data_IF_037357238580
#
_entry.id   IF_037357238580
#
_cell.length_a   1.000
_cell.length_b   1.000
_cell.length_c   1.000
_cell.angle_alpha   90.00
_cell.angle_beta   90.00
_cell.angle_gamma   90.00
#
_symmetry.space_group_name_H-M   'P 1'
#
loop_
_entity.id
_entity.type
_entity.pdbx_description
1 polymer ?
#
# COMPACT_ATOMS: atom_id res chain seq x y z
N UNK A 1 0.74 2.72 36.32
CA UNK A 1 -0.60 2.55 35.44
C UNK A 1 -0.07 2.50 33.98
N UNK A 2 0.46 1.70 33.57
CA UNK A 2 0.65 1.44 32.50
C UNK A 2 -0.60 1.09 31.62
N UNK A 3 -1.57 1.73 31.01
CA UNK A 3 -2.53 0.99 30.26
C UNK A 3 -1.88 1.32 28.79
N UNK A 4 -1.55 0.88 27.94
CA UNK A 4 -0.90 0.28 27.10
C UNK A 4 -1.94 0.23 26.01
N UNK A 5 -2.89 1.20 25.55
CA UNK A 5 -3.82 1.44 24.61
C UNK A 5 -4.08 -0.16 23.88
N UNK A 6 -4.29 -1.45 24.59
CA UNK A 6 -4.92 -2.44 23.78
C UNK A 6 -5.99 -2.10 22.35
N UNK A 7 -6.66 -0.97 22.56
CA UNK A 7 -7.53 -0.63 21.26
C UNK A 7 -6.38 -0.50 19.80
N UNK A 8 -5.42 -0.07 20.05
CA UNK A 8 -4.86 0.63 19.20
C UNK A 8 -3.72 -0.60 18.51
N UNK A 9 -3.40 -1.81 19.18
CA UNK A 9 -2.97 -3.07 18.90
C UNK A 9 -4.27 -3.66 17.97
N UNK A 10 -5.44 -3.81 18.40
CA UNK A 10 -6.24 -4.67 17.75
C UNK A 10 -6.76 -3.97 16.66
N UNK A 11 -6.91 -2.63 16.65
CA UNK A 11 -6.99 -2.45 15.35
C UNK A 11 -5.90 -2.18 14.04
N UNK A 12 -4.83 -2.27 14.73
CA UNK A 12 -3.60 -2.65 13.11
C UNK A 12 -3.57 -3.92 12.80
N UNK A 13 -3.63 -4.84 13.64
CA UNK A 13 -3.36 -6.82 13.68
C UNK A 13 -5.30 -6.72 12.59
N UNK A 14 -5.91 -5.87 13.04
CA UNK A 14 -7.68 -6.48 11.78
C UNK A 14 -7.43 -5.52 10.54
N UNK A 15 -6.57 -4.37 10.29
CA UNK A 15 -5.95 -3.51 9.35
C UNK A 15 -5.39 -4.62 8.40
N UNK A 16 -4.47 -4.80 9.18
CA UNK A 16 -3.30 -6.09 8.31
C UNK A 16 -3.72 -6.86 7.59
N UNK A 17 -4.70 -7.69 8.33
CA UNK A 17 -5.33 -8.64 7.89
C UNK A 17 -6.05 -8.01 6.66
N UNK A 18 -7.36 -7.22 6.56
CA UNK A 18 -7.82 -6.59 5.73
C UNK A 18 -7.15 -6.24 4.15
N UNK A 19 -6.05 -5.39 4.29
CA UNK A 19 -4.41 -5.51 3.15
C UNK A 19 -4.37 -6.56 3.02
N UNK A 20 -4.37 -7.92 3.93
CA UNK A 20 -3.64 -9.09 2.91
C UNK A 20 -4.67 -9.58 2.32
N UNK A 21 -5.78 -9.71 2.62
CA UNK A 21 -7.10 -10.49 2.04
C UNK A 21 -6.92 -9.40 0.37
N UNK A 22 -7.27 -7.94 0.77
CA UNK A 22 -7.37 -6.81 -1.00
C UNK A 22 -6.04 -7.48 -1.86
N UNK A 23 -4.90 -7.18 -1.10
CA UNK A 23 -3.65 -7.72 -1.91
C UNK A 23 -4.04 -9.50 -2.43
N UNK A 24 -4.58 -10.55 -1.45
CA UNK A 24 -5.01 -11.95 -2.67
C UNK A 24 -5.78 -11.60 -3.77
N UNK A 25 -6.93 -10.81 -3.34
CA UNK A 25 -7.78 -10.69 -3.99
C UNK A 25 -7.37 -10.23 -5.46
N UNK A 26 -6.43 -9.12 -5.60
CA UNK A 26 -5.70 -8.37 -6.59
C UNK A 26 -5.18 -9.41 -7.25
N UNK A 27 -3.98 -9.92 -6.76
CA UNK A 27 -3.42 -11.40 -7.66
C UNK A 27 -4.05 -12.17 -8.05
N UNK A 28 -5.37 -12.76 -7.51
CA UNK A 28 -6.21 -13.51 -8.14
C UNK A 28 -7.55 -13.05 -9.31
N UNK A 29 -7.93 -11.95 -9.43
CA UNK A 29 -8.23 -11.02 -10.69
C UNK A 29 -6.46 -11.10 -11.31
N UNK A 30 -6.00 -10.33 -10.83
CA UNK A 30 -4.84 -10.39 -12.07
C UNK A 30 -5.16 -12.26 -12.87
N UNK A 31 -4.67 -13.24 -12.24
CA UNK A 31 -4.20 -14.40 -12.64
C UNK A 31 -5.69 -14.54 -13.67
N UNK A 32 -6.50 -14.15 -13.00
CA UNK A 32 -7.84 -15.08 -13.59
C UNK A 32 -8.45 -14.33 -14.92
N UNK A 33 -7.80 -13.34 -14.70
CA UNK A 33 -8.06 -11.62 -16.36
C UNK A 33 -7.11 -12.46 -17.46
N UNK A 34 -5.68 -12.86 -17.00
CA UNK A 34 -4.59 -12.88 -17.85
C UNK A 34 -4.64 -14.34 -18.38
N UNK A 35 -5.31 -15.58 -17.31
CA UNK A 35 -5.78 -16.74 -17.95
C UNK A 35 -6.84 -16.39 -19.21
N UNK A 36 -7.81 -15.78 -18.65
CA UNK A 36 -9.00 -15.52 -19.63
C UNK A 36 -8.48 -14.69 -21.25
N UNK A 37 -8.10 -14.27 -20.97
CA UNK A 37 -7.18 -13.26 -22.27
C UNK A 37 -6.35 -14.59 -23.03
N UNK A 38 -5.46 -15.42 -22.52
CA UNK A 38 -4.50 -16.20 -23.40
C UNK A 38 -5.66 -17.07 -23.73
N UNK A 39 -6.31 -17.96 -22.69
CA UNK A 39 -7.29 -18.82 -23.44
C UNK A 39 -8.31 -18.71 -24.69
N UNK A 40 -8.80 -17.38 -24.56
CA UNK A 40 -9.49 -17.17 -25.22
C UNK A 40 -9.14 -16.99 -27.03
N UNK A 41 -7.41 -16.22 -26.83
CA UNK A 41 -6.73 -15.98 -27.80
C UNK A 41 -6.16 -17.27 -28.52
N UNK A 42 -6.00 -18.59 -27.87
CA UNK A 42 -5.76 -19.72 -28.23
C UNK A 42 -7.12 -20.53 -28.88
N UNK A 43 -7.67 -20.13 -28.19
CA UNK A 43 -9.30 -21.19 -28.80
C UNK A 43 -9.79 -20.16 -30.53
N UNK A 44 -9.21 -18.89 -30.05
CA UNK A 44 -9.55 -18.29 -31.62
C UNK A 44 -8.85 -18.68 -32.70
N UNK A 45 -7.51 -18.63 -32.62
CA UNK A 45 -6.27 -18.97 -33.38
C UNK A 45 -6.80 -20.60 -33.77
N UNK A 46 -7.44 -21.10 -32.75
CA UNK A 46 -7.55 -22.70 -33.07
C UNK A 46 -8.78 -22.17 -34.14
N UNK A 47 -9.98 -21.97 -34.11
CA UNK A 47 -10.89 -21.68 -34.63
C UNK A 47 -10.89 -21.68 -35.86
N UNK A 48 -9.38 -20.35 -36.33
CA UNK A 48 -9.32 -20.06 -37.54
C UNK A 48 -8.56 -20.92 -37.95
N UNK A 49 -8.13 -21.42 -37.89
CA UNK A 49 -7.09 -22.75 -38.63
C UNK A 49 -8.08 -23.68 -39.70
N UNK A 50 -7.73 -23.00 -40.96
CA UNK A 50 -8.10 -23.55 -42.35
C UNK A 50 -7.58 -25.24 -42.49
N UNK A 51 -8.54 -26.24 -42.57
CA UNK A 51 -8.32 -27.22 -42.91
C UNK A 51 -8.65 -27.99 -44.17
N UNK A 52 -7.18 -28.01 -44.83
CA UNK A 52 -6.74 -28.40 -46.39
C UNK A 52 -7.70 -29.24 -46.89
N UNK A 53 -8.35 -30.37 -46.22
CA UNK A 53 -9.19 -30.97 -46.55
C UNK A 53 -10.74 -30.88 -46.39
N UNK A 54 -10.81 -30.18 -45.66
CA UNK A 54 -12.13 -29.70 -45.49
C UNK A 54 -12.89 -28.94 -46.59
N UNK A 55 -11.99 -28.14 -47.66
CA UNK A 55 -11.71 -27.48 -48.74
C UNK A 55 -12.59 -28.24 -49.70
N UNK A 56 -12.40 -29.84 -50.05
CA UNK A 56 -12.69 -30.89 -50.59
C UNK A 56 -13.62 -31.41 -50.56
N UNK A 57 -14.34 -31.77 -49.78
CA UNK A 57 -15.28 -32.84 -49.55
C UNK A 57 -16.76 -32.35 -48.82
N UNK A 58 -17.73 -31.55 -49.18
CA UNK A 58 -19.32 -32.18 -49.36
C UNK A 58 -19.84 -31.13 -48.09
N UNK A 59 -21.28 -31.20 -49.01
CA UNK A 59 -22.19 -29.90 -47.59
C UNK A 59 -22.59 -28.84 -48.02
N UNK A 60 -22.83 -28.53 -48.42
CA UNK A 60 -23.29 -26.91 -48.69
C UNK A 60 -24.11 -26.15 -47.58
N UNK A 61 -25.48 -26.96 -46.66
CA UNK A 61 -26.08 -26.92 -45.54
C UNK A 61 -25.71 -26.67 -44.11
N UNK A 62 -24.96 -27.67 -44.32
CA UNK A 62 -24.18 -27.83 -43.25
C UNK A 62 -22.70 -26.96 -42.75
N UNK A 63 -22.36 -26.06 -43.83
CA UNK A 63 -20.88 -25.65 -43.68
C UNK A 63 -21.72 -24.26 -43.21
N UNK A 64 -22.74 -23.89 -43.80
CA UNK A 64 -23.17 -22.53 -43.18
C UNK A 64 -23.65 -22.12 -41.81
N UNK A 65 -24.34 -23.21 -41.40
CA UNK A 65 -24.21 -22.94 -39.67
C UNK A 65 -23.14 -23.22 -39.38
N UNK A 66 -21.90 -24.25 -39.67
CA UNK A 66 -20.46 -24.61 -39.02
C UNK A 66 -20.10 -23.10 -39.17
N UNK A 67 -19.96 -22.19 -40.51
CA UNK A 67 -19.40 -21.09 -40.67
C UNK A 67 -20.25 -19.93 -40.03
N UNK A 68 -21.30 -20.14 -40.00
CA UNK A 68 -21.99 -19.28 -39.24
C UNK A 68 -21.97 -19.17 -37.06
N UNK A 69 -21.63 -20.51 -36.69
CA UNK A 69 -21.29 -20.97 -35.54
C UNK A 69 -20.15 -20.41 -34.69
N UNK A 70 -19.07 -20.74 -35.79
CA UNK A 70 -17.58 -20.97 -35.63
C UNK A 70 -17.79 -18.88 -35.79
N UNK A 71 -17.91 -18.25 -36.24
CA UNK A 71 -18.14 -17.13 -36.18
C UNK A 71 -18.38 -15.91 -35.43
N UNK A 72 -19.55 -16.50 -34.84
CA UNK A 72 -20.50 -16.31 -33.39
C UNK A 72 -19.04 -16.01 -32.04
N UNK A 73 -18.50 -17.56 -32.61
CA UNK A 73 -18.01 -18.19 -30.97
C UNK A 73 -16.36 -17.80 -30.75
N UNK A 74 -15.77 -17.00 -32.35
CA UNK A 74 -14.42 -16.00 -32.39
C UNK A 74 -15.20 -14.54 -31.76
N UNK A 75 -16.33 -14.12 -32.64
CA UNK A 75 -16.74 -13.17 -31.96
C UNK A 75 -16.88 -12.89 -30.22
N UNK A 76 -17.87 -13.82 -30.03
CA UNK A 76 -17.78 -14.01 -28.64
C UNK A 76 -16.56 -13.77 -27.50
N UNK A 77 -15.39 -14.74 -27.83
CA UNK A 77 -14.18 -15.23 -27.30
C UNK A 77 -13.46 -13.60 -27.35
N UNK A 78 -13.91 -12.99 -28.45
CA UNK A 78 -13.07 -11.31 -28.84
C UNK A 78 -13.55 -10.47 -27.55
N UNK A 79 -14.80 -10.51 -27.66
CA UNK A 79 -15.73 -9.93 -26.50
C UNK A 79 -14.91 -10.09 -24.98
N UNK A 80 -14.89 -11.05 -24.69
CA UNK A 80 -14.48 -11.89 -23.46
C UNK A 80 -13.18 -11.55 -23.04
N UNK A 81 -11.97 -11.46 -24.24
CA UNK A 81 -10.87 -10.75 -24.25
C UNK A 81 -10.93 -9.62 -23.72
N UNK A 82 -11.50 -8.43 -24.22
CA UNK A 82 -12.11 -7.21 -23.91
C UNK A 82 -12.40 -7.01 -22.71
N UNK A 83 -13.68 -7.58 -22.16
CA UNK A 83 -13.97 -7.37 -20.84
C UNK A 83 -12.72 -8.00 -19.91
N UNK A 84 -11.97 -8.80 -19.89
CA UNK A 84 -10.65 -9.17 -19.07
C UNK A 84 -9.92 -8.11 -19.46
N UNK A 85 -9.01 -7.06 -20.21
CA UNK A 85 -8.64 -6.41 -20.42
C UNK A 85 -9.12 -5.07 -19.75
N UNK A 86 -10.46 -4.71 -19.72
CA UNK A 86 -11.13 -3.47 -18.95
C UNK A 86 -10.68 -3.98 -17.49
N UNK A 87 -11.37 -5.08 -17.20
CA UNK A 87 -11.08 -5.44 -15.88
C UNK A 87 -9.70 -5.65 -15.05
N UNK A 88 -8.70 -5.78 -15.71
CA UNK A 88 -7.31 -5.43 -15.68
C UNK A 88 -6.77 -3.94 -15.79
N UNK A 89 -7.39 -3.04 -16.49
CA UNK A 89 -7.54 -1.84 -15.83
C UNK A 89 -8.21 -1.45 -15.13
N UNK A 90 -9.15 -1.65 -14.62
CA UNK A 90 -10.00 -1.17 -13.04
C UNK A 90 -8.92 -1.70 -12.19
N UNK A 91 -8.74 -3.12 -12.59
CA UNK A 91 -7.67 -3.05 -10.96
C UNK A 91 -6.21 -2.36 -11.12
N UNK A 92 -5.22 -2.07 -12.20
CA UNK A 92 -4.53 -0.94 -11.87
C UNK A 92 -5.40 0.38 -11.35
N UNK A 93 -6.37 0.49 -11.51
CA UNK A 93 -7.11 1.91 -10.67
C UNK A 93 -7.29 1.64 -9.73
N UNK A 94 -7.66 0.35 -8.78
CA UNK A 94 -7.92 -0.14 -7.40
C UNK A 94 -6.28 -0.46 -7.08
N UNK A 95 -5.17 -0.86 -7.44
CA UNK A 95 -4.00 -0.91 -7.40
C UNK A 95 -3.67 0.73 -6.72
N UNK A 96 -3.94 1.53 -7.92
CA UNK A 96 -3.54 3.23 -7.17
C UNK A 96 -4.32 3.75 -6.18
N UNK A 97 -5.38 3.04 -5.79
CA UNK A 97 -5.65 4.05 -4.99
C UNK A 97 -5.47 3.04 -3.31
N UNK A 98 -5.80 1.86 -3.24
CA UNK A 98 -4.59 1.27 -2.32
C UNK A 98 -3.43 1.88 -2.07
N UNK A 99 -2.51 1.87 -2.73
CA UNK A 99 -1.21 2.54 -2.38
C UNK A 99 -1.40 3.84 -1.95
N UNK A 100 -2.34 4.45 -2.60
CA UNK A 100 -2.55 6.49 -2.25
C UNK A 100 -2.80 6.22 -0.65
N UNK A 101 -3.97 5.75 -0.32
CA UNK A 101 -4.84 5.82 0.69
C UNK A 101 -4.28 4.95 1.77
N UNK A 102 -3.58 4.14 1.67
CA UNK A 102 -2.76 3.17 2.55
C UNK A 102 -1.28 4.03 3.12
N UNK A 103 -0.58 4.33 2.06
CA UNK A 103 0.67 4.81 2.32
C UNK A 103 0.30 5.90 3.57
N UNK A 104 -0.74 7.18 3.32
CA UNK A 104 -0.88 7.84 4.23
C UNK A 104 -0.92 7.51 5.63
N UNK A 105 -1.69 6.83 5.67
CA UNK A 105 -1.67 6.38 6.99
C UNK A 105 -0.50 5.68 8.00
N UNK A 106 0.16 5.12 6.37
CA UNK A 106 2.14 4.79 7.39
C UNK A 106 2.11 5.83 7.99
N UNK A 107 2.29 6.87 6.69
CA UNK A 107 3.15 8.51 7.08
C UNK A 107 2.38 9.01 8.12
N UNK A 108 1.18 8.80 8.52
CA UNK A 108 0.83 9.73 9.78
C UNK A 108 1.51 9.02 10.78
N UNK A 109 1.44 7.54 10.48
CA UNK A 109 2.01 6.91 12.13
C UNK A 109 3.20 7.09 12.00
N UNK A 110 4.18 7.46 11.16
CA UNK A 110 5.60 7.26 11.12
C UNK A 110 5.91 8.69 11.83
N UNK A 111 4.84 9.50 10.56
CA UNK A 111 5.01 11.54 11.54
C UNK A 111 4.64 11.55 13.49
N UNK A 112 3.71 10.56 13.81
CA UNK A 112 3.25 10.62 15.08
C UNK A 112 4.41 10.44 15.64
N UNK A 113 5.25 9.39 15.79
CA UNK A 113 6.51 8.59 16.14
C UNK A 113 7.64 9.62 16.14
N UNK A 114 7.82 9.91 15.08
CA UNK A 114 8.70 11.27 15.16
C UNK A 114 8.32 12.40 16.02
N UNK A 115 7.22 12.63 16.09
CA UNK A 115 6.81 14.02 16.53
C UNK A 115 6.99 13.44 18.72
N UNK A 116 6.65 12.25 18.71
CA UNK A 116 6.60 11.49 19.91
C UNK A 116 8.10 11.99 20.51
N UNK A 117 9.10 11.29 19.60
CA UNK A 117 10.54 11.62 20.02
C UNK A 117 10.99 13.00 19.78
N UNK A 118 10.60 13.39 18.69
CA UNK A 118 11.11 15.04 19.54
C UNK A 118 10.96 15.47 20.58
N UNK A 119 9.70 15.45 21.16
CA UNK A 119 8.90 16.06 22.50
C UNK A 119 9.27 15.65 23.21
N UNK A 120 9.78 14.24 23.55
CA UNK A 120 10.70 13.11 24.38
C UNK A 120 11.68 14.09 24.65
N UNK A 121 12.42 14.17 23.65
CA UNK A 121 14.31 15.03 23.23
C UNK A 121 13.91 16.56 23.76
N UNK A 122 13.32 16.95 23.11
CA UNK A 122 12.59 18.58 23.86
C UNK A 122 12.34 18.44 25.17
N UNK A 123 11.84 17.37 25.76
CA UNK A 123 11.56 17.71 27.54
C UNK A 123 13.41 17.38 28.08
N UNK A 124 14.12 16.65 27.58
CA UNK A 124 15.52 16.18 27.70
C UNK A 124 16.15 17.35 27.79
N UNK A 125 16.12 18.14 26.86
CA UNK A 125 17.41 19.36 26.71
C UNK A 125 16.53 20.41 27.90
N UNK A 126 15.50 20.72 28.14
CA UNK A 126 15.43 21.28 29.37
C UNK A 126 15.22 21.34 30.39
N UNK A 127 15.08 19.90 31.05
CA UNK A 127 15.11 19.35 31.96
C UNK A 127 17.51 19.72 32.35
N UNK A 128 18.14 19.62 31.49
CA UNK A 128 19.21 19.87 31.38
C UNK A 128 19.60 21.08 31.39
N UNK A 129 19.24 21.96 30.39
CA UNK A 129 19.31 23.14 30.53
C UNK A 129 18.75 23.58 31.98
N UNK A 130 17.74 23.33 32.77
CA UNK A 130 17.21 24.09 34.19
C UNK A 130 18.27 23.45 35.25
N UNK A 131 18.98 21.98 34.93
CA UNK A 131 20.02 21.96 35.90
C UNK A 131 21.52 23.07 35.64
N UNK A 132 21.87 22.70 34.58
CA UNK A 132 23.03 23.62 34.43
C UNK A 132 22.63 25.08 34.77
N UNK A 133 21.50 25.55 34.68
CA UNK A 133 20.97 27.40 35.39
C UNK A 133 20.60 26.96 36.75
N UNK A 134 20.43 25.99 37.46
CA UNK A 134 20.39 25.92 38.88
C UNK A 134 22.13 25.91 39.45
N UNK A 135 22.88 25.14 38.41
CA UNK A 135 24.11 24.74 39.24
C UNK A 135 25.08 26.29 39.26
N UNK A 136 24.75 27.02 37.86
CA UNK A 136 25.33 27.85 37.81
C UNK A 136 24.99 28.94 38.91
N UNK A 137 23.84 28.75 39.04
CA UNK A 137 23.23 30.38 40.00
C UNK A 137 23.73 29.83 41.49
N UNK A 138 23.91 28.10 41.58
CA UNK A 138 24.95 27.96 43.10
C UNK A 138 26.22 28.39 43.13
N UNK A 139 27.06 28.31 42.33
CA UNK A 139 28.46 28.63 42.07
C UNK A 139 28.38 29.95 42.04
N UNK A 140 27.61 31.04 41.64
CA UNK A 140 27.24 32.93 41.68
C UNK A 140 27.28 33.18 42.92
N UNK A 141 26.84 32.69 44.30
CA UNK A 141 26.11 32.58 45.11
C UNK A 141 27.27 32.37 46.26
N UNK A 142 27.97 31.12 45.73
CA UNK A 142 29.29 30.52 46.61
C UNK A 142 30.17 31.99 46.37
N UNK A 143 30.05 32.22 45.46
CA UNK A 143 31.25 33.52 44.72
C UNK A 143 31.16 34.63 45.46
N UNK A 144 29.95 35.14 46.00
CA UNK A 144 29.45 36.50 46.11
C UNK A 144 29.71 36.07 47.71
N UNK A 145 29.23 35.06 48.22
CA UNK A 145 29.62 34.71 49.63
C UNK A 145 30.93 34.70 50.31
N UNK A 146 32.40 33.92 49.09
CA UNK A 146 33.17 34.18 49.24
C UNK A 146 33.86 35.11 49.68
N UNK A 147 33.73 36.24 48.13
CA UNK A 147 34.22 38.04 48.09
C UNK A 147 33.24 38.83 49.33
N UNK A 148 32.51 38.54 49.97
CA UNK A 148 31.66 38.89 50.96
C UNK A 148 32.78 38.72 52.26
N UNK A 149 32.58 37.06 52.68
CA UNK A 149 33.73 37.20 53.50
C UNK A 149 35.05 37.47 53.72
N UNK A 150 35.54 37.22 52.21
CA UNK A 150 37.09 37.59 52.01
C UNK A 150 37.87 39.43 51.87
N UNK A 151 36.77 40.03 50.64
CA UNK A 151 37.07 41.21 50.61
C UNK A 151 35.81 42.03 50.90
N UNK A 152 35.12 41.94 51.76
CA UNK A 152 34.53 42.97 52.53
C UNK A 152 35.36 43.98 53.51
N UNK A 153 35.83 45.07 53.00
CA UNK A 153 36.71 45.86 53.83
C UNK A 153 35.11 46.34 54.60
N UNK A 154 35.70 45.97 56.00
CA UNK A 154 35.38 46.74 57.27
C UNK A 154 35.82 48.38 56.96
N UNK A 155 34.71 49.10 55.93
CA UNK A 155 34.46 50.48 57.48
C UNK A 155 33.51 50.57 58.39
#
# INVERSE_FOLDING_TARGET
>A
MTSTNMSKVKKSGRSMATKALIIQEYKRRLRDNIKSLNDNFINILQSAKVNVDDAAHRNPVGRMTEYYTLKNEMAARAALMVRAADELLKLTHDLKEFLILHDFNFLSSAIESAEGRADLKMKDYVSKYDNLRLDTASVINDIDKELNEHFSLRQ
#
